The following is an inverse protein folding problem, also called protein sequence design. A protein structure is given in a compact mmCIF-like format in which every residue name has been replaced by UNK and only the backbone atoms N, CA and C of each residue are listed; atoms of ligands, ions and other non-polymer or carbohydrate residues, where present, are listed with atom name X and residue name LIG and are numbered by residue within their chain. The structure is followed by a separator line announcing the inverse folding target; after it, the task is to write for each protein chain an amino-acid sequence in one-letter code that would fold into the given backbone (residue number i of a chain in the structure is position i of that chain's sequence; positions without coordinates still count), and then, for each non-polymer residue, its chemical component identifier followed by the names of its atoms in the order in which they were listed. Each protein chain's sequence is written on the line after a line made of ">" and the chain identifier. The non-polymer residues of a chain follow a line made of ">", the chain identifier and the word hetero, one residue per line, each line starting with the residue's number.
data_IF_324671905296
#
_entry.id   IF_324671905296
#
_cell.length_a   1.000
_cell.length_b   1.000
_cell.length_c   1.000
_cell.angle_alpha   90.00
_cell.angle_beta   90.00
_cell.angle_gamma   90.00
#
_symmetry.space_group_name_H-M   'P 1'
#
loop_
_entity.id
_entity.type
_entity.pdbx_description
1 polymer ?
#
# COMPACT_ATOMS: atom_id res chain seq x y z
N UNK A 1 -9.89 -9.86 -42.62
CA UNK A 1 -10.86 -8.70 -42.01
C UNK A 1 -10.17 -8.65 -40.41
N UNK A 2 -9.65 -7.41 -40.25
CA UNK A 2 -8.79 -7.45 -39.14
C UNK A 2 -10.45 -6.09 -38.47
N UNK A 3 -10.71 -6.55 -37.33
CA UNK A 3 -11.48 -5.18 -36.83
C UNK A 3 -10.23 -4.49 -35.59
N UNK A 4 -10.70 -3.26 -36.40
CA UNK A 4 -9.62 -2.24 -35.57
C UNK A 4 -10.25 -2.70 -33.97
N UNK A 5 -9.51 -2.35 -32.90
CA UNK A 5 -10.48 -1.78 -31.51
C UNK A 5 -10.17 -0.55 -31.83
N UNK A 6 -11.27 0.70 -32.41
CA UNK A 6 -11.55 2.03 -32.09
C UNK A 6 -10.98 1.96 -30.67
N UNK A 7 -9.98 2.95 -30.24
CA UNK A 7 -9.39 3.89 -29.16
C UNK A 7 -10.42 5.01 -28.97
N UNK A 8 -11.63 4.90 -28.27
CA UNK A 8 -12.20 5.48 -27.25
C UNK A 8 -11.22 6.63 -26.64
N UNK A 9 -11.59 7.95 -26.56
CA UNK A 9 -11.01 8.88 -25.55
C UNK A 9 -11.68 8.59 -24.33
N UNK A 10 -11.24 8.09 -23.08
CA UNK A 10 -11.35 7.95 -21.76
C UNK A 10 -11.84 9.50 -21.43
N UNK A 11 -12.74 9.59 -21.26
CA UNK A 11 -13.54 10.44 -20.66
C UNK A 11 -12.81 10.74 -19.01
N UNK A 12 -11.73 11.51 -19.17
CA UNK A 12 -10.67 11.33 -17.97
C UNK A 12 -10.99 12.55 -16.85
N UNK A 13 -11.65 13.26 -17.22
CA UNK A 13 -11.49 14.47 -15.72
C UNK A 13 -12.91 14.37 -15.16
N UNK A 14 -13.86 13.70 -15.24
CA UNK A 14 -14.32 13.57 -13.91
C UNK A 14 -14.23 12.32 -13.18
N UNK A 15 -12.91 11.35 -13.72
CA UNK A 15 -12.94 10.33 -12.95
C UNK A 15 -11.31 10.46 -11.86
N UNK A 16 -11.30 11.88 -12.15
CA UNK A 16 -9.74 12.31 -11.56
C UNK A 16 -10.20 13.10 -10.34
N UNK A 17 -11.23 13.89 -10.27
CA UNK A 17 -11.73 14.45 -9.24
C UNK A 17 -12.28 14.22 -8.10
N UNK A 18 -13.15 12.81 -8.71
CA UNK A 18 -14.10 11.77 -7.63
C UNK A 18 -13.12 11.24 -6.98
N UNK A 19 -11.70 10.54 -7.61
CA UNK A 19 -11.10 9.57 -6.63
C UNK A 19 -10.16 11.00 -5.86
N UNK A 20 -9.87 11.75 -6.15
CA UNK A 20 -9.10 12.89 -5.02
C UNK A 20 -9.88 12.66 -4.13
N UNK A 21 -11.16 13.29 -4.12
CA UNK A 21 -11.91 13.45 -3.34
C UNK A 21 -12.27 12.26 -2.33
N UNK A 22 -12.61 10.93 -2.74
CA UNK A 22 -13.07 9.97 -1.95
C UNK A 22 -11.55 10.30 -1.04
N UNK A 23 -9.66 10.16 -1.79
CA UNK A 23 -9.08 9.96 -0.98
C UNK A 23 -9.45 11.07 0.12
N UNK A 24 -9.36 12.06 0.02
CA UNK A 24 -9.50 13.40 0.97
C UNK A 24 -10.17 12.76 2.08
N UNK A 25 -11.61 12.62 1.70
CA UNK A 25 -12.36 12.28 2.39
C UNK A 25 -11.95 11.18 3.90
N UNK A 26 -11.27 9.93 2.83
CA UNK A 26 -10.53 8.97 3.80
C UNK A 26 -9.35 9.38 4.85
N UNK A 27 -8.50 10.21 4.10
CA UNK A 27 -7.48 11.10 4.57
C UNK A 27 -7.84 11.64 6.08
N UNK A 28 -9.21 12.43 5.88
CA UNK A 28 -9.75 13.27 6.46
C UNK A 28 -10.55 12.45 7.92
N UNK A 29 -10.96 11.17 7.13
CA UNK A 29 -11.28 10.01 8.16
C UNK A 29 -10.42 9.46 9.15
N UNK A 30 -9.31 9.21 8.82
CA UNK A 30 -8.02 8.55 9.17
C UNK A 30 -7.54 9.37 10.19
N UNK A 31 -7.64 10.68 10.19
CA UNK A 31 -6.85 11.81 10.74
C UNK A 31 -7.64 11.61 12.18
N UNK A 32 -8.89 11.43 12.48
CA UNK A 32 -10.19 11.76 13.32
C UNK A 32 -11.43 11.34 13.66
N UNK A 33 -10.74 9.66 13.99
CA UNK A 33 -11.68 8.96 14.56
C UNK A 33 -13.58 9.23 14.75
N UNK A 34 -13.80 9.06 14.25
CA UNK A 34 -15.67 8.56 14.34
C UNK A 34 -16.03 7.36 14.89
N UNK A 35 -17.73 7.50 15.56
CA UNK A 35 -18.29 6.62 15.65
C UNK A 35 -18.84 5.79 14.67
N UNK A 36 -18.05 3.97 14.80
CA UNK A 36 -18.80 3.12 14.24
C UNK A 36 -20.01 2.52 14.75
N UNK A 37 -20.90 2.65 13.87
CA UNK A 37 -22.30 2.30 13.88
C UNK A 37 -22.38 0.42 13.32
N UNK A 38 -23.79 0.02 13.51
CA UNK A 38 -24.20 -0.81 12.88
C UNK A 38 -23.92 -0.42 11.11
N UNK A 39 -24.11 -0.12 10.92
CA UNK A 39 -24.32 0.42 9.24
C UNK A 39 -22.86 0.46 8.51
N UNK A 40 -21.93 1.02 9.45
CA UNK A 40 -20.38 1.47 8.56
C UNK A 40 -19.63 0.07 9.28
N UNK A 41 -19.85 -0.80 10.29
CA UNK A 41 -19.35 -1.35 11.03
C UNK A 41 -17.98 -2.52 10.28
N UNK A 42 -18.26 -2.47 9.00
CA UNK A 42 -17.01 -2.84 8.13
C UNK A 42 -16.21 -1.88 6.86
N UNK A 43 -16.41 -0.76 7.73
CA UNK A 43 -15.60 0.56 6.81
C UNK A 43 -13.90 0.61 7.42
N UNK A 44 -13.05 -0.11 6.91
CA UNK A 44 -11.89 -0.45 7.52
C UNK A 44 -11.02 1.31 7.62
N UNK A 45 -11.39 2.15 7.14
CA UNK A 45 -11.12 3.56 7.05
C UNK A 45 -11.51 3.90 8.65
N UNK A 46 -12.29 3.28 9.19
CA UNK A 46 -13.21 4.32 10.78
C UNK A 46 -12.37 3.11 11.89
N UNK A 47 -12.16 1.83 11.50
CA UNK A 47 -11.46 1.01 12.11
C UNK A 47 -10.14 1.06 12.20
N UNK A 48 -9.43 1.60 11.06
CA UNK A 48 -7.77 2.34 10.95
C UNK A 48 -7.98 3.48 11.98
N UNK A 49 -8.62 4.50 11.90
CA UNK A 49 -8.23 5.45 12.94
C UNK A 49 -8.40 5.39 13.96
N UNK A 50 -9.47 5.09 14.34
CA UNK A 50 -9.39 3.98 15.82
C UNK A 50 -8.21 3.05 16.69
N UNK A 51 -7.51 2.50 15.45
CA UNK A 51 -6.55 1.45 15.80
C UNK A 51 -5.37 2.37 15.84
N UNK A 52 -4.91 3.75 15.08
CA UNK A 52 -4.21 4.78 14.79
C UNK A 52 -4.14 5.39 16.15
N UNK A 53 -4.80 6.07 16.70
CA UNK A 53 -5.47 6.76 18.02
C UNK A 53 -5.00 6.03 18.86
N UNK A 54 -5.58 4.59 19.04
CA UNK A 54 -4.89 3.93 19.95
C UNK A 54 -3.81 3.67 20.30
N UNK A 55 -2.89 3.28 19.36
CA UNK A 55 -1.22 3.32 18.82
C UNK A 55 -0.38 3.77 19.60
N UNK A 56 -0.97 5.32 19.41
CA UNK A 56 -0.44 6.32 19.33
C UNK A 56 -0.52 6.75 20.96
N UNK A 57 -1.79 6.58 20.85
CA UNK A 57 -2.13 7.04 22.61
C UNK A 57 -1.70 6.16 24.07
N UNK A 58 -1.31 5.03 23.65
CA UNK A 58 -1.50 4.00 24.27
C UNK A 58 0.15 3.53 24.01
N UNK A 59 0.70 3.13 22.84
CA UNK A 59 2.18 2.08 22.18
C UNK A 59 2.55 3.86 21.81
N UNK A 60 2.83 4.95 22.05
CA UNK A 60 3.66 6.46 21.49
C UNK A 60 4.33 5.83 20.26
N UNK A 61 3.46 5.04 19.29
CA UNK A 61 4.38 4.97 17.51
C UNK A 61 3.76 6.32 17.50
N UNK A 62 4.73 6.29 16.44
CA UNK A 62 4.72 8.09 15.92
C UNK A 62 3.31 8.02 14.50
N UNK A 63 2.22 9.06 15.28
CA UNK A 63 1.08 9.28 14.65
C UNK A 63 1.36 9.48 12.75
N UNK A 64 2.28 10.41 12.62
CA UNK A 64 3.12 10.27 11.53
C UNK A 64 2.99 8.79 10.91
N UNK A 65 3.81 8.05 10.83
CA UNK A 65 4.21 7.06 10.49
C UNK A 65 2.91 6.55 10.48
N UNK A 66 2.16 5.91 11.51
CA UNK A 66 0.42 5.16 11.12
C UNK A 66 -0.14 5.84 10.35
N UNK A 67 -0.23 7.11 10.03
CA UNK A 67 -1.10 7.59 8.76
C UNK A 67 -0.50 7.35 7.27
N UNK A 68 1.27 7.77 7.23
CA UNK A 68 1.40 6.97 6.22
C UNK A 68 1.50 5.94 5.80
N UNK A 69 1.57 4.68 6.91
CA UNK A 69 1.24 3.40 6.24
C UNK A 69 -0.45 2.99 5.81
N UNK A 70 -1.35 3.91 6.61
CA UNK A 70 -2.65 3.79 6.28
C UNK A 70 -2.60 4.35 5.09
N UNK A 71 -2.54 5.33 4.61
CA UNK A 71 -2.55 6.13 3.62
C UNK A 71 -1.84 5.12 2.04
N UNK A 72 -0.66 4.76 2.36
CA UNK A 72 -0.04 3.76 1.75
C UNK A 72 -0.69 2.47 1.36
N UNK A 73 -1.71 2.01 1.99
CA UNK A 73 -2.61 0.83 1.99
C UNK A 73 -3.39 0.96 1.09
N UNK A 74 -4.37 2.48 1.21
CA UNK A 74 -5.07 3.42 0.76
C UNK A 74 -4.81 2.91 -1.03
N UNK A 75 -3.13 3.65 -1.26
CA UNK A 75 -2.71 3.54 -2.61
C UNK A 75 -2.82 2.55 -3.11
N UNK A 76 -2.56 1.38 -2.13
CA UNK A 76 -2.09 0.05 -2.85
C UNK A 76 -3.08 -1.04 -3.22
N UNK A 77 -4.19 -0.21 -2.74
CA UNK A 77 -5.68 -1.14 -3.10
C UNK A 77 -6.07 -0.79 -4.25
N UNK A 78 -5.61 0.56 -4.63
CA UNK A 78 -5.86 1.03 -6.05
C UNK A 78 -5.66 -0.01 -7.16
N UNK A 79 -6.83 0.44 -8.75
CA UNK A 79 -6.49 -0.43 -9.71
C UNK A 79 -5.17 0.31 -10.49
N UNK A 80 -4.64 0.16 -11.44
CA UNK A 80 -3.44 0.49 -11.78
C UNK A 80 -3.91 1.60 -12.98
N UNK A 81 -5.10 1.50 -13.24
CA UNK A 81 -5.48 2.93 -14.20
C UNK A 81 -6.06 4.02 -12.75
N UNK A 82 -6.67 3.59 -11.66
CA UNK A 82 -6.17 5.22 -10.88
C UNK A 82 -5.29 5.20 -10.39
N UNK A 83 -4.08 4.64 -10.21
CA UNK A 83 -2.39 4.66 -10.04
C UNK A 83 -2.35 5.68 -10.98
N UNK A 84 -2.63 5.55 -12.58
CA UNK A 84 -1.96 6.29 -13.55
C UNK A 84 -2.31 7.78 -13.98
N UNK A 85 -3.63 7.86 -13.17
CA UNK A 85 -4.47 9.08 -12.95
C UNK A 85 -4.43 9.78 -11.97
N UNK A 86 -3.72 9.48 -10.54
CA UNK A 86 -3.18 10.06 -9.76
C UNK A 86 -1.90 10.58 -9.80
N UNK A 87 -0.93 9.45 -10.48
CA UNK A 87 0.50 9.74 -11.26
C UNK A 87 0.11 11.08 -12.01
N UNK A 88 -0.27 11.25 -13.16
CA UNK A 88 -0.62 12.04 -14.14
C UNK A 88 -1.19 13.39 -13.78
N UNK A 89 -2.06 13.44 -12.64
CA UNK A 89 -2.87 14.73 -11.82
C UNK A 89 -1.52 15.35 -11.23
N UNK A 90 -0.47 14.55 -10.40
CA UNK A 90 0.64 15.37 -9.57
C UNK A 90 1.34 15.52 -10.60
N UNK A 91 1.98 14.69 -11.52
CA UNK A 91 3.14 15.87 -13.57
C UNK A 91 2.52 16.84 -13.75
N UNK A 92 1.27 17.19 -13.81
CA UNK A 92 0.43 18.40 -14.36
C UNK A 92 0.56 19.27 -13.30
N UNK A 93 0.55 19.32 -11.84
CA UNK A 93 0.24 20.03 -10.48
C UNK A 93 1.68 20.61 -10.50
N UNK A 94 2.94 19.42 -10.78
CA UNK A 94 4.12 19.58 -10.71
C UNK A 94 4.44 20.73 -12.13
N UNK A 95 4.38 20.53 -13.10
CA UNK A 95 4.64 21.31 -13.99
C UNK A 95 3.69 22.66 -14.16
N UNK A 96 2.89 22.78 -13.83
CA UNK A 96 2.03 24.25 -13.18
C UNK A 96 2.48 24.64 -12.19
N UNK A 97 4.00 24.22 -11.24
CA UNK A 97 4.01 24.60 -9.83
C UNK A 97 3.24 25.66 -9.26
N UNK A 98 1.89 24.22 -8.83
CA UNK A 98 0.88 24.61 -7.61
C UNK A 98 1.39 24.31 -6.76
N UNK A 99 0.91 24.49 -5.45
CA UNK A 99 1.39 24.52 -4.51
C UNK A 99 0.67 22.88 -3.95
N UNK A 100 1.69 21.82 -3.31
CA UNK A 100 1.62 20.97 -2.62
C UNK A 100 0.51 20.64 -1.33
N UNK A 101 -0.95 20.42 -1.06
CA UNK A 101 -1.46 20.00 0.12
C UNK A 101 -0.99 18.56 0.71
N UNK A 102 -1.33 18.12 1.61
CA UNK A 102 -1.45 17.00 2.51
C UNK A 102 -1.80 16.04 1.66
N UNK A 103 -2.84 15.71 1.09
CA UNK A 103 -3.00 14.88 0.53
C UNK A 103 -1.68 14.43 -1.10
N UNK A 104 -1.56 15.49 -1.50
CA UNK A 104 -0.57 15.44 -2.51
C UNK A 104 0.76 14.88 -2.07
N UNK A 105 0.66 15.90 -1.05
CA UNK A 105 2.54 14.53 -0.25
C UNK A 105 2.42 13.37 0.09
N UNK A 106 1.39 12.46 0.59
CA UNK A 106 1.16 11.64 0.66
C UNK A 106 1.56 10.97 -0.64
N UNK A 107 0.36 11.26 -1.46
CA UNK A 107 0.30 10.47 -3.03
C UNK A 107 1.72 10.52 -3.49
N UNK A 108 2.55 11.94 -3.65
CA UNK A 108 4.17 11.78 -3.89
C UNK A 108 5.13 10.97 -3.56
N UNK A 109 5.17 11.08 -1.68
CA UNK A 109 5.76 10.20 -1.27
C UNK A 109 5.94 8.61 -1.63
N UNK A 110 4.35 8.56 -2.03
CA UNK A 110 4.07 7.26 -2.39
C UNK A 110 4.63 6.48 -3.55
N UNK A 111 4.40 7.55 -4.74
CA UNK A 111 4.91 7.32 -5.96
C UNK A 111 6.68 7.48 -6.44
N UNK A 112 7.10 8.18 -5.40
CA UNK A 112 8.43 8.43 -4.96
C UNK A 112 9.48 7.30 -5.07
N UNK A 113 8.66 6.27 -4.21
CA UNK A 113 8.90 4.97 -3.62
C UNK A 113 9.57 4.06 -4.84
N UNK A 114 8.35 4.18 -6.30
CA UNK A 114 8.60 3.75 -7.37
C UNK A 114 9.04 4.46 -8.48
N UNK A 115 9.58 5.21 -8.48
CA UNK A 115 10.21 6.30 -9.22
C UNK A 115 11.83 5.03 -9.98
N UNK A 116 12.18 5.45 -11.09
CA UNK A 116 13.43 4.52 -11.35
C UNK A 116 14.38 5.25 -12.47
N UNK A 117 15.59 5.40 -12.67
CA UNK A 117 15.96 6.04 -13.73
C UNK A 117 16.98 5.25 -14.77
N UNK A 118 17.08 5.29 -16.12
CA UNK A 118 18.08 4.43 -16.51
C UNK A 118 18.13 4.71 -17.93
N UNK A 119 19.49 4.87 -18.29
CA UNK A 119 20.17 5.52 -19.36
C UNK A 119 19.68 7.29 -19.26
N UNK A 120 19.10 7.43 -20.21
CA UNK A 120 18.55 8.56 -20.72
C UNK A 120 16.72 9.23 -20.50
N UNK A 121 16.52 8.02 -19.73
CA UNK A 121 14.59 8.26 -19.29
C UNK A 121 14.77 7.86 -18.26
N UNK A 122 13.69 8.26 -17.19
CA UNK A 122 12.53 8.27 -16.35
C UNK A 122 11.39 7.50 -16.17
N UNK A 123 11.29 6.83 -15.46
CA UNK A 123 10.31 5.97 -15.24
C UNK A 123 9.61 5.84 -13.91
N UNK A 124 8.72 4.87 -13.75
CA UNK A 124 7.84 3.94 -12.66
C UNK A 124 7.44 3.05 -12.83
N UNK A 125 7.41 2.15 -11.57
CA UNK A 125 7.15 0.83 -12.12
C UNK A 125 5.43 0.79 -11.02
N UNK A 126 4.84 0.09 -11.81
CA UNK A 126 3.22 0.32 -11.19
C UNK A 126 2.88 -1.07 -11.21
N UNK A 127 2.21 -1.80 -10.06
CA UNK A 127 1.54 -3.18 -10.21
C UNK A 127 0.13 -2.86 -11.28
N UNK A 128 -0.13 -4.13 -11.57
CA UNK A 128 -0.76 -4.16 -12.67
C UNK A 128 -1.41 -5.77 -12.45
N UNK A 129 -2.38 -5.81 -11.45
CA UNK A 129 -2.93 -7.35 -11.38
C UNK A 129 -4.03 -7.61 -11.92
N UNK A 130 -4.66 -7.08 -13.18
CA UNK A 130 -5.70 -7.22 -14.11
C UNK A 130 -5.03 -7.84 -15.18
N UNK A 131 -3.56 -8.40 -15.32
CA UNK A 131 -2.74 -9.11 -16.20
C UNK A 131 -3.12 -10.32 -15.89
N UNK A 132 -3.32 -11.41 -17.27
CA UNK A 132 -3.00 -12.79 -16.80
C UNK A 132 -1.79 -12.95 -15.65
N UNK A 133 -2.56 -14.47 -15.26
CA UNK A 133 -1.56 -14.77 -13.95
C UNK A 133 0.20 -15.50 -14.79
N UNK A 134 0.16 -15.36 -15.52
CA UNK A 134 1.67 -15.89 -16.26
C UNK A 134 1.94 -14.40 -16.94
N UNK A 135 1.93 -13.42 -16.64
CA UNK A 135 2.33 -12.07 -16.85
C UNK A 135 2.93 -11.36 -15.77
N UNK A 136 4.14 -10.92 -15.82
CA UNK A 136 4.58 -9.89 -14.71
C UNK A 136 3.29 -9.08 -14.00
N UNK A 137 3.21 -8.79 -12.93
CA UNK A 137 1.74 -8.24 -12.32
C UNK A 137 2.26 -7.09 -11.81
N UNK A 138 3.18 -6.21 -12.99
CA UNK A 138 3.20 -4.97 -12.67
C UNK A 138 3.83 -4.37 -14.28
N UNK A 139 3.86 -3.11 -14.73
CA UNK A 139 4.34 -2.18 -15.68
C UNK A 139 5.15 -0.95 -15.43
N UNK A 140 6.39 -0.87 -16.48
CA UNK A 140 7.04 0.18 -16.44
C UNK A 140 6.65 1.08 -17.15
N UNK A 141 6.62 2.32 -17.34
CA UNK A 141 5.92 3.56 -17.63
C UNK A 141 7.55 4.38 -17.70
N UNK A 142 7.21 5.09 -18.71
CA UNK A 142 8.56 6.60 -19.09
C UNK A 142 7.40 7.65 -18.91
N UNK A 143 7.99 8.65 -18.65
CA UNK A 143 7.66 10.01 -18.83
C UNK A 143 7.87 10.61 -20.24
N UNK A 144 7.34 10.85 -20.60
CA UNK A 144 7.15 11.79 -22.20
C UNK A 144 6.56 12.47 -22.17
N UNK A 145 7.26 14.31 -22.31
CA UNK A 145 6.44 15.33 -22.51
C UNK A 145 5.54 15.15 -21.44
N UNK A 146 5.62 15.20 -20.21
CA UNK A 146 4.42 15.12 -18.74
C UNK A 146 3.64 14.03 -18.51
N UNK A 147 3.82 12.90 -19.68
CA UNK A 147 2.51 12.19 -20.15
C UNK A 147 3.67 10.24 -19.70
N UNK A 148 3.24 9.56 -18.64
CA UNK A 148 3.29 8.38 -18.75
C UNK A 148 2.96 7.20 -19.27
N UNK A 149 3.98 6.87 -20.30
CA UNK A 149 3.14 6.08 -21.28
C UNK A 149 4.10 4.52 -21.55
N UNK A 150 3.44 3.76 -21.80
CA UNK A 150 4.75 2.04 -22.03
C UNK A 150 5.25 2.36 -23.27
N UNK A 151 6.49 3.00 -23.01
CA UNK A 151 7.42 2.44 -24.22
C UNK A 151 7.96 1.40 -24.12
N UNK A 152 8.05 0.44 -25.18
CA UNK A 152 9.11 -0.84 -24.74
C UNK A 152 10.44 -0.28 -24.91
N UNK A 153 10.94 0.88 -26.26
CA UNK A 153 12.31 1.20 -26.19
C UNK A 153 12.95 2.13 -24.95
N UNK A 154 12.33 2.83 -24.67
CA UNK A 154 12.86 3.05 -22.80
C UNK A 154 13.38 2.00 -21.73
N UNK A 155 12.18 0.97 -21.93
CA UNK A 155 12.42 -0.27 -21.34
C UNK A 155 13.52 -1.01 -21.02
N UNK A 156 13.69 -1.14 -22.67
CA UNK A 156 15.05 -1.74 -23.16
C UNK A 156 15.97 -1.23 -23.03
N UNK A 157 16.24 0.19 -22.87
CA UNK A 157 17.07 1.47 -23.09
C UNK A 157 17.54 1.71 -21.46
N UNK A 158 17.51 0.91 -21.02
CA UNK A 158 17.78 1.14 -19.95
C UNK A 158 16.79 0.96 -18.17
N UNK A 159 15.53 1.39 -18.60
CA UNK A 159 15.13 1.17 -17.30
C UNK A 159 14.14 -0.13 -16.61
N UNK A 160 14.73 -0.92 -17.57
CA UNK A 160 14.23 -2.52 -16.97
C UNK A 160 15.54 -3.29 -15.87
N UNK A 161 16.54 -2.77 -16.47
CA UNK A 161 17.76 -3.02 -15.93
C UNK A 161 17.60 -1.90 -13.91
N UNK A 162 17.00 -0.80 -14.20
CA UNK A 162 17.07 0.19 -12.91
C UNK A 162 16.06 -0.33 -12.25
N UNK A 163 14.82 -1.04 -12.89
CA UNK A 163 13.90 -1.79 -12.21
C UNK A 163 14.47 -2.85 -11.37
N UNK A 164 15.25 -3.94 -12.05
CA UNK A 164 16.26 -5.05 -11.49
C UNK A 164 16.65 -4.57 -10.27
N UNK A 165 17.77 -3.52 -10.53
CA UNK A 165 18.52 -2.97 -9.41
C UNK A 165 17.97 -2.38 -8.29
N UNK A 166 17.05 -1.74 -8.87
CA UNK A 166 16.44 -0.94 -7.21
C UNK A 166 15.27 -2.01 -6.61
N UNK A 167 14.76 -3.10 -7.03
CA UNK A 167 13.87 -4.12 -6.65
C UNK A 167 14.10 -4.97 -6.08
N UNK A 168 15.16 -5.93 -6.48
CA UNK A 168 16.12 -7.12 -6.46
C UNK A 168 17.06 -6.74 -4.89
N UNK A 169 15.92 -8.01 -4.51
CA UNK A 169 16.34 -8.52 -2.96
C UNK A 169 17.49 -9.42 -3.31
N UNK A 170 19.02 -9.30 -2.99
CA UNK A 170 19.97 -9.86 -2.70
C UNK A 170 20.59 -10.31 -1.43
N UNK A 171 20.20 -9.72 -0.04
CA UNK A 171 20.09 -10.34 0.79
C UNK A 171 18.91 -10.65 1.83
N UNK A 172 18.14 -11.38 2.08
CA UNK A 172 16.95 -11.96 2.84
C UNK A 172 17.37 -11.77 4.46
N UNK A 173 18.36 -11.33 4.88
CA UNK A 173 18.98 -10.56 6.27
C UNK A 173 18.01 -9.70 6.73
N UNK A 174 18.20 -8.73 5.43
CA UNK A 174 17.50 -7.22 5.45
C UNK A 174 16.05 -7.28 5.69
N UNK A 175 15.45 -7.96 5.42
CA UNK A 175 13.90 -8.24 5.71
C UNK A 175 13.01 -8.88 6.50
N UNK A 176 12.45 -8.15 7.42
CA UNK A 176 11.66 -8.71 8.29
C UNK A 176 10.79 -9.83 8.16
N UNK A 177 10.90 -11.08 9.56
CA UNK A 177 10.40 -12.22 9.36
C UNK A 177 9.09 -11.97 8.86
N UNK A 178 8.11 -10.92 9.40
CA UNK A 178 7.04 -10.97 8.93
C UNK A 178 7.12 -9.75 7.58
N UNK A 179 6.41 -10.18 6.71
CA UNK A 179 6.10 -9.08 5.47
C UNK A 179 4.65 -9.47 5.54
N UNK A 180 4.14 -7.92 5.04
CA UNK A 180 2.65 -7.50 4.17
C UNK A 180 3.30 -7.73 2.35
N UNK A 181 1.95 -8.25 1.85
CA UNK A 181 1.89 -7.65 0.45
C UNK A 181 1.13 -7.93 -0.40
N UNK A 182 0.59 -7.28 -1.67
CA UNK A 182 -1.01 -7.07 -2.10
C UNK A 182 -0.96 -8.17 -3.29
N UNK A 183 -2.18 -8.32 -3.16
CA UNK A 183 -2.80 -9.66 -4.51
C UNK A 183 -4.18 -10.16 -4.88
N UNK A 184 -4.23 -9.77 -5.89
CA UNK A 184 -5.29 -10.21 -7.11
C UNK A 184 -5.93 -11.38 -5.77
N UNK A 185 -7.23 -11.13 -5.61
CA UNK A 185 -8.10 -12.39 -4.83
C UNK A 185 -9.38 -12.46 -5.84
N UNK A 186 -10.23 -13.40 -6.15
CA UNK A 186 -11.37 -13.88 -7.12
C UNK A 186 -11.23 -13.15 -7.81
N UNK A 187 -10.34 -12.25 -8.34
CA UNK A 187 -10.45 -12.50 -10.34
C UNK A 187 -10.66 -10.36 -10.34
N UNK A 188 -10.49 -9.47 -9.21
CA UNK A 188 -10.89 -8.18 -9.28
C UNK A 188 -10.70 -7.57 -7.56
N UNK A 189 -10.44 -7.94 -6.61
CA UNK A 189 -9.83 -7.70 -5.27
C UNK A 189 -8.51 -7.73 -5.29
N UNK A 190 -7.80 -6.23 -4.58
CA UNK A 190 -6.48 -6.78 -4.12
C UNK A 190 -6.81 -6.30 -3.16
N UNK A 191 -5.85 -7.57 -2.16
CA UNK A 191 -6.05 -7.55 -1.21
C UNK A 191 -4.64 -7.87 -0.04
N UNK A 192 -4.76 -6.57 0.45
CA UNK A 192 -3.46 -6.94 1.66
C UNK A 192 -3.43 -8.54 2.27
N UNK A 193 -2.49 -9.16 2.59
CA UNK A 193 -2.07 -10.44 3.26
C UNK A 193 -1.03 -10.32 3.84
N UNK A 194 -0.31 -10.86 5.41
CA UNK A 194 0.62 -10.74 6.06
C UNK A 194 1.13 -12.72 6.39
N UNK A 195 2.43 -12.60 5.98
CA UNK A 195 2.76 -13.71 6.31
C UNK A 195 3.93 -14.09 6.95
N UNK A 196 5.19 -15.23 7.39
CA UNK A 196 6.09 -15.28 7.34
C UNK A 196 7.00 -15.92 6.51
N UNK A 197 7.55 -15.10 6.45
CA UNK A 197 9.01 -15.72 5.26
C UNK A 197 9.28 -16.74 5.23
N UNK A 198 9.74 -17.31 6.44
CA UNK A 198 9.67 -18.94 6.49
C UNK A 198 8.20 -19.94 6.05
N UNK A 199 7.74 -19.18 5.76
CA UNK A 199 6.50 -20.34 4.80
C UNK A 199 6.75 -20.03 3.19
N UNK A 200 7.15 -19.12 2.97
CA UNK A 200 7.80 -19.54 1.12
C UNK A 200 9.16 -20.38 0.85
N UNK A 201 9.36 -20.56 1.57
CA UNK A 201 10.41 -21.69 1.91
C UNK A 201 9.82 -23.51 1.54
N UNK A 202 8.66 -23.34 1.72
CA UNK A 202 7.89 -24.64 1.74
C UNK A 202 7.10 -24.48 0.10
N UNK A 203 7.70 -23.26 -0.54
CA UNK A 203 6.25 -23.74 -2.01
C UNK A 203 5.34 -22.69 -1.89
N UNK A 204 4.87 -22.03 -0.68
CA UNK A 204 4.00 -20.62 -0.48
C UNK A 204 4.11 -19.79 -0.17
N UNK A 205 4.46 -19.01 -1.53
CA UNK A 205 5.34 -17.43 -2.13
C UNK A 205 3.63 -17.08 -1.50
N UNK A 206 2.38 -17.36 -2.39
CA UNK A 206 1.39 -16.80 -2.02
C UNK A 206 0.14 -16.94 -1.07
N UNK A 207 0.21 -17.50 -0.11
CA UNK A 207 -0.21 -17.72 1.64
C UNK A 207 0.23 -16.98 2.18
N UNK A 208 -1.33 -16.36 2.71
CA UNK A 208 -0.76 -15.20 3.55
C UNK A 208 -2.29 -14.94 4.65
N UNK A 209 -1.95 -14.74 5.15
CA UNK A 209 -3.66 -14.33 6.24
C UNK A 209 -4.33 -12.33 5.79
N UNK A 210 -5.19 -12.38 5.63
CA UNK A 210 -6.00 -11.58 5.05
C UNK A 210 -6.27 -10.71 6.29
N UNK A 211 -6.30 -9.71 6.21
CA UNK A 211 -6.55 -8.46 7.23
C UNK A 211 -7.69 -8.64 7.32
N UNK A 212 -8.65 -8.59 6.62
CA UNK A 212 -10.02 -7.95 6.45
C UNK A 212 -10.93 -9.16 7.14
N UNK A 213 -10.06 -10.60 7.22
CA UNK A 213 -10.88 -11.74 7.47
C UNK A 213 -11.02 -11.49 9.26
N UNK A 214 -10.43 -10.60 9.68
CA UNK A 214 -9.71 -10.24 11.24
C UNK A 214 -8.87 -11.31 11.69
N UNK A 215 -8.15 -11.23 13.05
CA UNK A 215 -6.99 -12.01 13.43
C UNK A 215 -7.09 -12.30 14.79
N UNK A 216 -7.40 -13.81 15.45
CA UNK A 216 -7.21 -13.90 16.28
C UNK A 216 -6.56 -12.57 17.49
N UNK A 217 -7.29 -12.20 18.72
CA UNK A 217 -6.70 -11.03 19.54
C UNK A 217 -5.36 -11.53 20.04
N UNK A 218 -4.63 -13.04 20.16
CA UNK A 218 -3.57 -13.45 20.71
C UNK A 218 -2.54 -13.14 19.78
N UNK A 219 -2.92 -13.31 18.65
CA UNK A 219 -1.65 -12.77 17.45
C UNK A 219 -1.30 -11.38 17.15
N UNK A 220 -2.83 -10.76 17.39
CA UNK A 220 -2.57 -9.14 17.26
C UNK A 220 -1.56 -8.48 18.74
N UNK A 221 -2.00 -9.07 19.76
CA UNK A 221 -1.29 -8.48 20.54
C UNK A 221 0.45 -9.23 20.61
N UNK A 222 0.48 -10.28 20.26
CA UNK A 222 1.61 -10.55 20.01
C UNK A 222 2.18 -10.10 18.73
N UNK A 223 1.64 -9.37 18.20
CA UNK A 223 2.58 -8.71 16.88
C UNK A 223 2.96 -7.15 17.27
N UNK A 224 1.81 -6.84 17.81
CA UNK A 224 1.94 -5.46 18.71
C UNK A 224 3.19 -5.68 19.90
N UNK A 225 3.13 -6.62 20.23
CA UNK A 225 4.74 -6.55 21.70
C UNK A 225 5.98 -6.67 20.48
N UNK A 226 5.84 -7.34 19.53
CA UNK A 226 7.02 -7.66 18.38
C UNK A 226 7.31 -6.23 17.76
N UNK A 227 6.45 -5.20 17.34
CA UNK A 227 6.43 -3.98 17.23
C UNK A 227 7.34 -3.06 18.18
N UNK A 228 7.10 -3.15 19.17
CA UNK A 228 7.17 -2.37 20.05
C UNK A 228 8.71 -2.75 21.24
N UNK A 229 9.35 -4.19 20.80
CA UNK A 229 10.06 -4.78 21.64
C UNK A 229 9.86 -5.02 23.04
N UNK A 230 11.08 -5.80 23.44
CA UNK A 230 10.55 -5.25 24.87
C UNK A 230 11.04 -4.36 26.22
N UNK A 231 10.07 -3.98 26.81
CA UNK A 231 10.66 -3.14 27.93
C UNK A 231 11.25 -3.60 29.13
N UNK A 232 12.27 -3.35 29.51
CA UNK A 232 12.47 -4.28 30.79
C UNK A 232 12.71 -5.84 30.70
N UNK A 233 12.95 -5.93 29.87
CA UNK A 233 13.04 -7.43 29.70
C UNK A 233 10.94 -8.61 29.40
N UNK A 234 10.61 -7.74 29.72
CA UNK A 234 8.95 -7.93 29.05
C UNK A 234 8.60 -7.47 28.07
N UNK A 235 7.08 -8.17 27.46
CA UNK A 235 6.67 -7.64 26.41
C UNK A 235 5.63 -6.84 26.71
N UNK A 236 5.25 -5.65 26.59
CA UNK A 236 4.14 -4.57 26.73
C UNK A 236 2.75 -5.47 26.95
N UNK A 237 2.35 -6.05 26.52
CA UNK A 237 0.78 -7.03 26.88
C UNK A 237 1.04 -8.16 27.20
N UNK A 238 0.45 -8.85 28.48
CA UNK A 238 0.67 -10.08 28.50
C UNK A 238 -0.57 -10.56 28.74
N UNK A 239 -1.00 -12.00 28.07
CA UNK A 239 -1.89 -11.97 28.11
C UNK A 239 -2.52 -13.26 29.03
N UNK A 240 -3.83 -13.55 29.47
CA UNK A 240 -3.92 -14.10 30.53
C UNK A 240 -3.55 -15.56 30.38
N UNK A 241 -3.14 -16.73 30.86
CA UNK A 241 -2.96 -17.95 30.62
C UNK A 241 -3.49 -18.89 30.42
N UNK A 242 -5.17 -18.45 31.55
CA UNK A 242 -6.47 -19.09 31.92
C UNK A 242 -7.50 -18.89 30.68
N UNK A 243 -7.01 -17.33 30.75
CA UNK A 243 -8.04 -16.81 29.43
C UNK A 243 -7.45 -16.32 27.91
N UNK A 244 -7.52 -16.69 27.47
CA UNK A 244 -6.25 -16.83 26.30
C UNK A 244 -6.76 -15.24 25.45
N UNK A 245 -7.55 -14.92 25.91
CA UNK A 245 -8.62 -13.22 25.23
C UNK A 245 -8.30 -12.12 26.14
N UNK A 246 -8.14 -12.57 27.30
CA UNK A 246 -7.97 -11.28 28.06
C UNK A 246 -6.62 -10.74 28.12
N UNK A 247 -6.46 -9.58 28.77
CA UNK A 247 -4.87 -8.95 28.85
C UNK A 247 -4.58 -9.34 30.42
N UNK A 248 -3.76 -9.94 30.76
CA UNK A 248 -3.34 -10.09 32.22
C UNK A 248 -2.83 -8.48 32.93
N UNK A 249 -1.88 -8.62 32.08
CA UNK A 249 -0.87 -6.94 33.06
C UNK A 249 -0.58 -6.27 31.18
N UNK A 250 -0.51 -5.15 31.52
CA UNK A 250 0.29 -4.21 30.79
C UNK A 250 1.50 -3.89 31.49
N UNK A 251 2.81 -3.52 30.89
CA UNK A 251 3.78 -3.29 31.11
C UNK A 251 4.31 -2.03 30.31
N UNK A 252 4.97 -1.22 31.35
CA UNK A 252 5.50 0.49 30.36
C UNK A 252 4.70 1.53 30.59
#
# INVERSE_FOLDING_TARGET
>A
AETQLDDEPLRKDNNSAVLLETLRQQLTSLQTPSVISSENKNNWVLHCAWAIQNLVKYNQISQENLLTYAMNHLLDILTFNEKVILLSYLTTKEAGAAELDDLDRYIQAYFEQFKISGGRYNGIVLSQFNKPSDYEQYTILNNVDDKWVNNKRAVAGGLAQAMFQKFQLTDMKIINDIIGFMINFKGSQIVFKTKYIKQSAKGRSNKGQRCDRGEGKKIVIRRINMLLGSHGGKEKYEIAKKYKSSISFIYG
#
